data_IF_616217237620
#
_entry.id   IF_616217237620
#
_cell.length_a   1.000
_cell.length_b   1.000
_cell.length_c   1.000
_cell.angle_alpha   90.00
_cell.angle_beta   90.00
_cell.angle_gamma   90.00
#
_symmetry.space_group_name_H-M   'P 1'
#
loop_
_entity.id
_entity.type
_entity.pdbx_description
1 polymer ?
#
# COMPACT_ATOMS: atom_id res chain seq x y z
N UNK A 1 -19.37 -17.89 14.79
CA UNK A 1 -18.52 -16.69 15.06
C UNK A 1 -18.98 -15.55 15.64
N UNK A 2 -18.39 -15.39 16.16
CA UNK A 2 -19.04 -13.97 17.30
C UNK A 2 -18.62 -13.25 16.74
N UNK A 3 -19.90 -12.06 16.56
CA UNK A 3 -19.48 -10.76 15.45
C UNK A 3 -18.86 -9.59 16.65
N UNK A 4 -17.40 -9.42 16.42
CA UNK A 4 -17.05 -7.69 17.04
C UNK A 4 -16.97 -6.73 16.59
N UNK A 5 -18.33 -6.48 15.74
CA UNK A 5 -18.45 -5.09 15.43
C UNK A 5 -18.51 -4.24 16.51
N UNK A 6 -17.48 -3.09 16.66
CA UNK A 6 -17.23 -1.49 16.96
C UNK A 6 -16.95 -2.01 18.30
N UNK A 7 -15.71 -3.03 18.90
CA UNK A 7 -14.92 -3.21 20.17
C UNK A 7 -13.86 -3.84 19.94
N UNK A 8 -13.18 -3.74 18.70
CA UNK A 8 -11.53 -4.39 18.55
C UNK A 8 -10.61 -3.25 17.55
N UNK A 9 -10.19 -2.43 17.38
CA UNK A 9 -9.31 -2.49 16.01
C UNK A 9 -8.77 -3.31 15.23
N UNK A 10 -8.93 -2.82 14.41
CA UNK A 10 -8.93 -4.23 13.20
C UNK A 10 -7.36 -4.81 13.27
N UNK A 11 -6.81 -3.84 13.46
CA UNK A 11 -5.28 -4.32 13.76
C UNK A 11 -5.12 -5.97 14.17
N UNK A 12 -5.20 -6.14 14.87
CA UNK A 12 -6.05 -7.42 15.53
C UNK A 12 -5.53 -8.77 14.73
N UNK A 13 -6.95 -8.46 13.76
CA UNK A 13 -7.01 -9.50 12.86
C UNK A 13 -6.34 -9.16 11.51
N UNK A 14 -5.08 -8.49 11.24
CA UNK A 14 -4.28 -8.34 10.13
C UNK A 14 -3.30 -9.55 9.90
N UNK A 15 -2.74 -10.17 10.92
CA UNK A 15 -2.43 -11.76 11.73
C UNK A 15 -1.93 -12.83 10.74
N UNK A 16 -3.79 -13.39 10.33
CA UNK A 16 -3.89 -14.56 9.65
C UNK A 16 -3.74 -13.00 7.87
N UNK A 17 -3.57 -12.44 7.44
CA UNK A 17 -3.64 -11.84 5.99
C UNK A 17 -2.09 -11.71 6.33
N UNK A 18 -1.23 -11.14 7.17
CA UNK A 18 0.15 -11.05 7.18
C UNK A 18 1.30 -12.40 7.19
N UNK A 19 0.55 -13.45 7.95
CA UNK A 19 1.31 -14.55 7.49
C UNK A 19 0.72 -15.73 6.12
N UNK A 20 -0.50 -15.24 5.73
CA UNK A 20 -0.64 -15.97 4.07
C UNK A 20 0.81 -15.31 3.26
N UNK A 21 0.05 -13.78 2.88
CA UNK A 21 0.46 -12.59 1.71
C UNK A 21 2.21 -12.78 2.39
N UNK A 22 2.77 -12.72 3.27
CA UNK A 22 4.70 -13.42 3.50
C UNK A 22 4.48 -14.95 2.36
N UNK A 23 3.93 -15.77 2.88
CA UNK A 23 4.25 -17.19 2.07
C UNK A 23 3.57 -17.11 1.06
N UNK A 24 2.84 -16.66 0.61
CA UNK A 24 2.15 -16.77 -1.25
C UNK A 24 2.83 -17.67 -1.87
N UNK A 25 2.90 -18.37 -2.64
CA UNK A 25 3.55 -19.40 -3.75
C UNK A 25 3.49 -18.41 -4.84
N UNK A 26 2.57 -17.14 -5.30
CA UNK A 26 2.45 -16.36 -6.17
C UNK A 26 3.38 -16.46 -7.47
N UNK A 27 3.68 -17.04 -8.38
CA UNK A 27 4.23 -16.94 -9.77
C UNK A 27 3.76 -15.73 -10.68
N UNK A 28 4.51 -15.73 -12.21
CA UNK A 28 4.00 -14.33 -12.67
C UNK A 28 2.94 -14.61 -13.54
N UNK A 29 2.12 -15.36 -13.69
CA UNK A 29 1.02 -15.78 -13.55
C UNK A 29 -0.25 -15.20 -12.65
N UNK A 30 0.03 -14.85 -11.70
CA UNK A 30 -0.95 -14.57 -9.97
C UNK A 30 -0.71 -12.82 -10.16
N UNK A 31 -2.09 -12.67 -9.78
CA UNK A 31 -2.26 -10.91 -9.36
C UNK A 31 -2.66 -10.94 -8.23
N UNK A 32 -1.95 -10.44 -6.98
CA UNK A 32 -2.57 -10.39 -5.53
C UNK A 32 -2.67 -8.66 -5.82
N UNK A 33 -4.13 -8.36 -5.11
CA UNK A 33 -4.45 -6.88 -4.59
C UNK A 33 -4.88 -7.33 -3.63
N UNK A 34 -4.26 -6.83 -2.28
CA UNK A 34 -4.76 -5.80 -1.23
C UNK A 34 -5.47 -5.25 -0.79
N UNK A 35 -6.34 -4.81 0.17
CA UNK A 35 -7.04 -3.75 0.81
C UNK A 35 -6.46 -3.50 1.76
N UNK A 36 -5.50 -2.44 2.25
CA UNK A 36 -4.46 -2.02 3.44
C UNK A 36 -4.90 -0.70 3.79
N UNK A 37 -5.03 -1.09 5.52
CA UNK A 37 -5.00 0.00 6.14
C UNK A 37 -4.31 1.19 5.54
N UNK A 38 -4.60 2.32 5.97
CA UNK A 38 -4.14 3.34 5.43
C UNK A 38 -3.19 4.04 5.98
N UNK A 39 -1.60 4.27 5.72
CA UNK A 39 -0.72 5.21 6.35
C UNK A 39 -0.20 4.21 7.10
N UNK A 40 0.72 4.91 8.12
CA UNK A 40 1.80 4.04 8.97
C UNK A 40 1.38 3.17 9.77
N UNK A 41 -0.24 2.90 9.75
CA UNK A 41 -0.50 1.87 10.88
C UNK A 41 -0.61 0.26 9.64
N UNK A 42 0.02 0.56 8.24
CA UNK A 42 0.28 -0.97 7.54
C UNK A 42 2.14 -1.01 8.17
N UNK A 43 2.67 -0.15 8.75
CA UNK A 43 4.41 -0.12 8.99
C UNK A 43 3.66 -0.92 10.49
N UNK A 44 3.15 -0.76 11.34
CA UNK A 44 2.65 -1.62 12.45
C UNK A 44 2.82 -2.87 12.02
N UNK A 45 2.93 -3.73 10.94
CA UNK A 45 2.64 -4.78 10.63
C UNK A 45 3.70 -5.10 9.72
N UNK A 46 3.86 -6.81 9.27
CA UNK A 46 4.56 -7.04 8.02
C UNK A 46 4.27 -6.66 6.48
N UNK A 47 2.71 -6.06 6.28
CA UNK A 47 2.20 -5.41 4.89
C UNK A 47 2.62 -4.59 4.76
N UNK A 48 3.17 -3.70 5.23
CA UNK A 48 3.78 -2.43 4.42
C UNK A 48 5.06 -3.11 3.20
N UNK A 49 5.66 -4.40 3.94
CA UNK A 49 6.96 -4.39 3.08
C UNK A 49 6.90 -5.66 2.42
N UNK A 50 5.48 -6.18 2.08
CA UNK A 50 5.43 -7.75 1.73
C UNK A 50 4.69 -7.78 -0.12
N UNK A 51 4.31 -6.25 -0.43
CA UNK A 51 3.86 -6.13 -1.55
C UNK A 51 5.12 -5.26 -2.59
N UNK A 52 5.08 -6.57 -3.80
CA UNK A 52 6.10 -5.61 -4.63
C UNK A 52 5.98 -3.91 -5.31
N UNK A 53 4.84 -3.33 -4.90
CA UNK A 53 4.55 -2.31 -5.64
C UNK A 53 3.63 -1.56 -3.88
N UNK A 54 3.42 -0.44 -3.85
CA UNK A 54 2.39 0.35 -2.36
C UNK A 54 2.08 0.76 -3.58
N UNK A 55 0.50 1.40 -4.31
CA UNK A 55 -0.21 1.81 -4.58
C UNK A 55 -1.06 2.98 -3.73
N UNK A 56 -0.68 4.39 -3.46
CA UNK A 56 -1.59 4.99 -2.62
C UNK A 56 -2.35 6.08 -3.61
N UNK A 57 -3.80 5.85 -3.14
CA UNK A 57 -4.85 6.76 -3.35
C UNK A 57 -5.28 7.73 -2.27
N UNK A 58 -4.61 8.84 -3.39
CA UNK A 58 -4.85 10.27 -2.23
C UNK A 58 -5.71 11.11 -2.93
N UNK A 59 -6.33 11.96 -2.00
CA UNK A 59 -7.26 13.14 -2.02
C UNK A 59 -5.96 14.18 -2.74
N UNK A 60 -6.45 15.33 -3.31
CA UNK A 60 -5.27 16.39 -3.58
C UNK A 60 -5.74 17.31 -2.19
N UNK A 61 -4.97 16.68 -1.37
CA UNK A 61 -4.74 17.71 0.09
C UNK A 61 -4.02 17.71 0.66
N UNK A 62 -3.23 18.27 1.58
CA UNK A 62 -2.08 18.53 2.59
C UNK A 62 -2.48 17.17 3.15
N UNK A 63 -3.36 16.52 3.97
CA UNK A 63 -3.93 15.57 4.74
C UNK A 63 -3.57 14.62 3.85
N UNK A 64 -4.06 14.41 3.09
CA UNK A 64 -3.39 13.29 2.55
C UNK A 64 -2.22 13.07 1.79
N UNK A 65 -1.27 13.93 1.34
CA UNK A 65 -0.07 13.96 0.90
C UNK A 65 0.76 13.95 2.01
N UNK A 66 0.53 14.36 3.26
CA UNK A 66 1.13 14.44 4.41
C UNK A 66 1.11 12.77 5.02
N UNK A 67 0.54 11.77 5.20
CA UNK A 67 0.31 10.17 5.08
C UNK A 67 1.21 9.53 4.56
N UNK A 68 1.36 9.97 3.16
CA UNK A 68 2.14 9.12 2.08
C UNK A 68 3.37 10.23 2.97
N UNK A 69 4.41 11.09 2.69
CA UNK A 69 5.15 11.59 3.26
C UNK A 69 5.75 11.04 4.59
N UNK A 70 4.72 11.31 5.73
CA UNK A 70 5.03 10.14 6.82
C UNK A 70 5.87 8.56 6.56
N UNK A 71 4.71 7.77 5.90
CA UNK A 71 5.17 6.42 5.48
C UNK A 71 6.56 6.66 4.56
N UNK A 72 6.73 7.01 4.50
CA UNK A 72 8.10 7.11 3.20
C UNK A 72 9.64 7.37 4.22
N UNK A 73 8.96 8.28 5.27
CA UNK A 73 10.05 8.93 5.66
C UNK A 73 10.20 7.39 6.72
N UNK A 74 9.64 6.77 7.21
CA UNK A 74 9.45 5.85 8.48
C UNK A 74 10.07 4.33 7.35
N UNK A 75 10.09 4.32 6.06
CA UNK A 75 10.44 3.67 5.60
C UNK A 75 11.31 3.67 4.52
N UNK A 76 11.85 4.68 4.28
CA UNK A 76 13.44 4.82 3.39
C UNK A 76 14.09 4.35 3.31
N UNK A 77 14.34 3.24 4.36
CA UNK A 77 15.39 2.40 4.56
C UNK A 77 15.04 0.85 3.70
N UNK A 78 13.87 0.65 3.27
CA UNK A 78 13.67 -0.65 2.78
C UNK A 78 13.05 -0.53 1.60
N UNK A 79 13.61 0.82 0.86
CA UNK A 79 13.34 1.03 -1.12
C UNK A 79 12.12 0.10 -1.39
N UNK A 80 10.89 1.10 -1.24
CA UNK A 80 10.04 0.25 -1.30
C UNK A 80 9.45 1.19 -2.41
N UNK A 81 8.52 0.44 -3.68
CA UNK A 81 8.21 1.10 -4.85
C UNK A 81 6.68 1.42 -4.67
N UNK A 82 6.56 2.69 -4.15
CA UNK A 82 5.54 3.71 -4.22
C UNK A 82 4.95 4.32 -4.97
N UNK A 83 4.03 4.20 -5.40
CA UNK A 83 3.35 4.86 -6.70
C UNK A 83 1.57 5.48 -6.30
N UNK A 84 1.52 6.35 -6.61
CA UNK A 84 0.13 7.52 -6.38
C UNK A 84 -1.19 7.18 -7.82
N UNK A 85 -2.02 6.62 -7.08
CA UNK A 85 -3.14 7.22 -7.79
C UNK A 85 -4.01 8.76 -7.09
N UNK A 86 -4.38 9.76 -7.94
CA UNK A 86 -4.98 11.07 -7.26
C UNK A 86 -6.75 11.16 -7.46
N UNK A 87 -7.13 10.96 -6.47
CA UNK A 87 -8.95 10.44 -6.35
C UNK A 87 -9.40 11.76 -6.05
N UNK A 88 -10.30 12.11 -6.89
CA UNK A 88 -11.21 13.07 -6.78
C UNK A 88 -10.82 14.39 -6.77
N UNK A 89 -9.83 14.13 -7.88
CA UNK A 89 -9.24 15.45 -8.80
C UNK A 89 -10.62 16.68 -9.16
N UNK A 90 -11.00 17.47 -8.61
CA UNK A 90 -11.65 18.47 -9.50
C UNK A 90 -11.28 19.01 -11.13
N UNK A 91 -10.21 19.12 -11.46
CA UNK A 91 -9.63 19.53 -12.28
C UNK A 91 -7.66 19.67 -12.32
N UNK A 92 -7.35 20.19 -13.31
CA UNK A 92 -5.45 19.90 -13.76
C UNK A 92 -4.84 20.69 -12.24
N UNK A 93 -5.52 21.66 -11.82
CA UNK A 93 -4.67 22.45 -11.08
C UNK A 93 -4.87 21.48 -9.45
N UNK A 94 -5.23 20.52 -9.35
CA UNK A 94 -4.99 19.03 -8.23
C UNK A 94 -4.02 18.47 -8.66
N UNK A 95 -4.24 18.24 -9.90
CA UNK A 95 -3.58 17.26 -10.57
C UNK A 95 -1.82 17.47 -10.95
N UNK A 96 -1.40 19.06 -10.54
CA UNK A 96 -0.66 19.44 -10.93
C UNK A 96 0.36 19.97 -9.28
N UNK A 97 -0.41 19.94 -8.57
CA UNK A 97 -0.50 20.08 -6.99
C UNK A 97 -0.11 18.54 -6.31
N UNK A 98 -0.56 17.51 -6.73
CA UNK A 98 -0.14 16.51 -6.47
C UNK A 98 1.39 16.15 -6.99
N UNK A 99 1.72 16.47 -7.85
CA UNK A 99 3.04 16.12 -8.49
C UNK A 99 4.05 17.10 -8.24
N UNK A 100 3.67 18.60 -7.65
CA UNK A 100 4.61 19.12 -7.41
C UNK A 100 4.86 18.65 -5.56
N UNK A 101 3.67 18.16 -4.97
CA UNK A 101 4.37 17.79 -3.84
C UNK A 101 5.01 16.05 -3.38
N UNK A 102 4.64 15.16 -4.52
CA UNK A 102 4.88 14.02 -4.20
C UNK A 102 6.14 13.59 -5.20
N UNK A 103 6.40 14.08 -6.86
CA UNK A 103 7.00 13.96 -7.31
C UNK A 103 6.09 12.87 -8.54
N UNK A 104 6.34 13.72 -9.79
CA UNK A 104 5.77 13.24 -11.28
C UNK A 104 5.96 12.15 -11.32
N UNK A 105 6.84 11.43 -11.61
CA UNK A 105 7.28 9.93 -11.56
C UNK A 105 6.60 8.72 -10.88
N UNK A 106 6.05 9.38 -9.91
CA UNK A 106 5.24 8.62 -8.67
C UNK A 106 3.70 8.47 -9.40
N UNK A 107 2.98 10.16 -9.84
CA UNK A 107 1.65 9.93 -10.06
C UNK A 107 1.59 8.87 -11.71
N UNK A 108 0.60 7.67 -11.46
CA UNK A 108 -0.05 6.88 -12.13
C UNK A 108 -0.87 7.47 -12.97
N UNK A 109 -2.13 8.31 -12.47
CA UNK A 109 -2.92 8.97 -12.85
C UNK A 109 -3.92 9.71 -11.91
N UNK A 110 -4.95 10.11 -12.36
CA UNK A 110 -5.59 10.66 -11.54
C UNK A 110 -7.51 10.94 -12.27
N UNK A 111 -7.94 10.04 -10.95
CA UNK A 111 -9.70 9.47 -11.27
C UNK A 111 -10.11 10.97 -10.65
N UNK A 112 -11.04 11.39 -11.23
CA UNK A 112 -11.59 13.05 -11.31
C UNK A 112 -13.08 12.39 -10.23
N UNK A 113 -13.43 13.57 -9.81
CA UNK A 113 -14.55 13.33 -8.81
C UNK A 113 -15.63 12.84 -10.35
N UNK A 114 -15.98 11.78 -9.39
CA UNK A 114 -17.21 11.24 -10.75
C UNK A 114 -18.50 11.00 -10.00
N UNK A 115 -19.53 11.57 -11.25
CA UNK A 115 -20.65 11.61 -10.08
C UNK A 115 -21.94 9.93 -10.51
N UNK A 116 -20.64 9.41 -11.49
CA UNK A 116 -21.37 7.58 -11.31
C UNK A 116 -21.02 7.10 -10.43
N UNK A 117 -19.65 6.93 -9.85
CA UNK A 117 -19.48 5.88 -8.57
C UNK A 117 -20.90 6.27 -7.40
N UNK A 118 -20.82 7.65 -7.67
CA UNK A 118 -22.09 7.99 -6.47
C UNK A 118 -23.60 7.39 -6.61
N UNK A 119 -23.64 7.70 -7.82
CA UNK A 119 -25.12 6.90 -8.74
C UNK A 119 -25.12 5.56 -8.49
N UNK A 120 -24.03 4.86 -8.78
CA UNK A 120 -24.04 3.42 -8.31
C UNK A 120 -24.21 3.02 -7.51
N UNK A 121 -23.52 3.25 -6.42
CA UNK A 121 -23.80 3.03 -5.32
C UNK A 121 -25.37 3.66 -4.58
N UNK A 122 -25.84 4.81 -5.35
CA UNK A 122 -27.42 4.47 -5.28
C UNK A 122 -28.29 4.00 -6.31
N UNK A 123 -27.16 2.71 -6.26
CA UNK A 123 -28.75 1.82 -7.08
C UNK A 123 -28.69 1.75 -8.45
N UNK A 124 -28.05 2.80 -9.22
CA UNK A 124 -27.85 2.56 -10.53
C UNK A 124 -26.56 1.70 -11.12
N UNK A 125 -26.94 0.75 -11.44
CA UNK A 125 -25.69 -0.37 -11.79
C UNK A 125 -25.02 -0.33 -13.22
N UNK A 126 -25.83 0.43 -13.77
CA UNK A 126 -25.44 0.55 -15.21
C UNK A 126 -24.17 1.88 -15.23
N UNK A 127 -23.91 2.60 -14.13
CA UNK A 127 -23.18 3.87 -13.59
C UNK A 127 -21.88 3.34 -13.59
N UNK A 128 -21.58 1.77 -12.61
CA UNK A 128 -20.22 1.38 -12.54
C UNK A 128 -19.53 1.24 -13.96
N UNK A 129 -20.20 0.75 -15.15
CA UNK A 129 -19.82 0.65 -16.22
C UNK A 129 -19.33 1.67 -17.10
N UNK A 130 -19.70 3.22 -16.86
CA UNK A 130 -19.53 4.50 -17.25
C UNK A 130 -18.11 4.87 -16.81
N UNK A 131 -18.28 5.09 -15.22
CA UNK A 131 -17.09 5.26 -14.60
C UNK A 131 -15.71 4.06 -15.16
N UNK A 132 -16.02 2.73 -15.10
CA UNK A 132 -14.83 2.53 -15.70
C UNK A 132 -14.35 2.66 -16.76
N UNK A 133 -14.97 2.89 -18.01
CA UNK A 133 -14.64 3.56 -19.26
C UNK A 133 -14.03 5.03 -19.27
N UNK A 134 -14.77 5.42 -18.59
CA UNK A 134 -14.25 7.65 -18.22
C UNK A 134 -12.68 6.65 -17.64
N UNK A 135 -12.64 6.05 -16.70
CA UNK A 135 -11.16 5.99 -16.50
C UNK A 135 -10.23 4.35 -16.59
N UNK A 136 -10.51 3.96 -17.99
CA UNK A 136 -9.89 3.09 -18.46
C UNK A 136 -8.64 3.11 -18.83
N UNK A 137 -7.70 4.58 -19.06
CA UNK A 137 -6.37 5.06 -19.25
C UNK A 137 -5.73 4.61 -17.75
N UNK A 138 -6.30 5.07 -16.85
CA UNK A 138 -5.33 5.17 -15.35
C UNK A 138 -5.43 3.28 -15.16
N UNK A 139 -6.76 2.88 -15.14
CA UNK A 139 -6.74 1.32 -14.76
C UNK A 139 -5.89 0.17 -15.49
N UNK A 140 -5.85 0.66 -16.99
CA UNK A 140 -4.46 -0.17 -17.69
C UNK A 140 -3.35 0.80 -17.54
N UNK A 141 -2.56 1.52 -17.00
CA UNK A 141 -1.08 2.12 -16.23
C UNK A 141 -1.50 0.78 -15.14
N UNK A 142 -2.14 0.97 -14.47
CA UNK A 142 -2.39 0.24 -13.09
C UNK A 142 -1.38 -0.85 -13.60
N UNK A 143 -2.16 -1.30 -14.46
CA UNK A 143 -2.24 -2.90 -14.63
C UNK A 143 -1.05 -3.31 -15.57
N UNK A 144 -0.59 -2.33 -16.47
CA UNK A 144 0.53 -2.53 -16.77
C UNK A 144 1.84 -2.66 -16.32
N UNK A 145 1.76 -1.45 -15.30
CA UNK A 145 2.52 -1.32 -13.73
C UNK A 145 2.78 -2.36 -12.86
N UNK A 146 1.74 -3.29 -12.97
CA UNK A 146 1.74 -4.67 -11.61
C UNK A 146 2.04 -5.86 -12.72
N UNK A 147 1.84 -5.78 -14.18
CA UNK A 147 2.45 -6.68 -15.02
C UNK A 147 3.72 -6.82 -15.06
N UNK A 148 4.70 -5.41 -14.88
CA UNK A 148 5.84 -5.64 -15.36
C UNK A 148 6.95 -5.01 -14.00
N UNK A 149 6.17 -5.33 -12.75
CA UNK A 149 7.34 -5.64 -12.06
C UNK A 149 6.76 -6.70 -11.28
N UNK A 150 8.11 -7.64 -11.30
CA UNK A 150 8.66 -8.81 -11.06
C UNK A 150 8.99 -9.09 -9.19
N UNK A 151 8.36 -9.77 -8.82
CA UNK A 151 8.97 -10.61 -7.80
C UNK A 151 10.31 -10.49 -7.10
N UNK A 152 10.75 -9.78 -6.91
CA UNK A 152 12.02 -10.01 -6.51
C UNK A 152 12.74 -10.67 -4.93
N UNK A 153 12.53 -12.16 -4.53
CA UNK A 153 12.66 -12.77 -3.82
C UNK A 153 14.52 -12.67 -2.80
N UNK A 154 15.20 -11.90 -3.57
CA UNK A 154 16.77 -12.01 -3.07
C UNK A 154 15.93 -10.16 -2.46
N UNK A 155 15.98 -9.41 -2.60
CA UNK A 155 15.60 -7.95 -2.19
C UNK A 155 14.51 -8.11 -0.88
N UNK A 156 13.10 -8.72 -1.49
CA UNK A 156 12.11 -9.25 -0.35
C UNK A 156 12.95 -9.65 0.88
N UNK A 157 13.59 -10.87 0.39
CA UNK A 157 14.38 -11.77 2.00
C UNK A 157 15.43 -10.74 2.37
N UNK A 158 16.22 -9.82 1.93
CA UNK A 158 17.04 -8.43 2.32
C UNK A 158 16.38 -7.82 2.86
N UNK A 159 15.50 -6.88 2.51
CA UNK A 159 13.92 -6.57 3.58
C UNK A 159 14.02 -6.82 4.40
N UNK A 160 13.48 -7.95 4.69
CA UNK A 160 12.57 -8.59 5.74
C UNK A 160 13.75 -8.78 6.63
N UNK A 161 15.01 -9.55 6.54
CA UNK A 161 15.91 -9.60 7.28
C UNK A 161 16.06 -8.01 8.19
N UNK A 162 16.89 -6.58 7.12
CA UNK A 162 16.85 -5.26 7.80
C UNK A 162 15.48 -4.97 9.06
N UNK A 163 14.56 -5.38 8.40
CA UNK A 163 13.29 -4.99 9.38
C UNK A 163 13.46 -5.91 10.59
N UNK A 164 13.84 -6.83 10.32
CA UNK A 164 13.90 -8.25 11.67
C UNK A 164 15.13 -7.63 12.37
N UNK A 165 16.19 -7.28 11.98
CA UNK A 165 17.32 -6.90 12.89
C UNK A 165 17.39 -5.02 13.42
N UNK A 166 16.74 -4.33 12.58
CA UNK A 166 16.01 -2.93 13.56
C UNK A 166 15.20 -3.68 14.50
N UNK A 167 14.25 -4.15 14.75
CA UNK A 167 13.45 -4.54 15.42
C UNK A 167 14.35 -5.40 16.88
N UNK A 168 15.04 -6.33 16.92
CA UNK A 168 15.68 -6.96 17.27
C UNK A 168 16.89 -5.44 18.38
N UNK A 169 17.63 -4.44 17.62
CA UNK A 169 18.45 -3.24 18.03
C UNK A 169 17.51 -2.56 18.51
N UNK A 170 16.32 -2.26 18.41
CA UNK A 170 15.17 -1.28 18.83
C UNK A 170 14.75 -1.81 20.55
N UNK A 171 13.58 -3.59 20.42
CA UNK A 171 13.43 -3.75 21.27
C UNK A 171 13.01 -5.19 21.42
N UNK A 172 13.06 -5.84 20.45
CA UNK A 172 12.92 -7.17 20.73
C UNK A 172 13.97 -7.87 21.51
N UNK A 173 14.86 -8.02 21.41
CA UNK A 173 16.02 -7.91 22.34
C UNK A 173 15.82 -8.42 24.14
N UNK A 174 15.55 -6.70 24.25
CA UNK A 174 15.19 -6.06 25.54
C UNK A 174 14.28 -6.94 26.00
N UNK A 175 12.75 -7.15 25.38
CA UNK A 175 11.99 -7.76 25.35
C UNK A 175 11.91 -9.54 25.74
N UNK A 176 12.79 -9.90 24.97
CA UNK A 176 12.98 -11.11 24.94
C UNK A 176 14.29 -11.67 26.35
N UNK A 177 14.95 -10.67 26.87
CA UNK A 177 15.97 -10.81 27.79
C UNK A 177 17.12 -11.56 27.19
N UNK A 178 17.29 -11.48 25.48
CA UNK A 178 18.12 -12.66 24.66
C UNK A 178 18.83 -11.76 23.87
N UNK A 179 20.00 -11.54 23.29
CA UNK A 179 20.23 -11.16 21.99
C UNK A 179 19.90 -11.54 20.82
N UNK A 180 18.90 -11.60 20.27
CA UNK A 180 17.95 -12.23 18.95
C UNK A 180 18.61 -12.28 17.86
N UNK A 181 20.63 -11.25 17.65
CA UNK A 181 21.11 -10.96 16.52
C UNK A 181 22.36 -11.96 16.56
N UNK A 182 22.51 -12.86 18.13
CA UNK A 182 23.51 -14.09 17.85
C UNK A 182 23.70 -14.74 17.26
N UNK A 183 22.22 -15.25 16.08
CA UNK A 183 22.36 -16.35 15.16
C UNK A 183 22.99 -15.82 14.02
N UNK A 184 22.87 -14.42 13.98
CA UNK A 184 23.50 -13.86 12.78
C UNK A 184 25.04 -13.79 12.59
N UNK A 185 25.84 -13.79 13.68
CA UNK A 185 27.12 -13.48 14.49
C UNK A 185 28.24 -14.63 13.94
N UNK A 186 27.17 -15.75 13.37
CA UNK A 186 28.26 -17.10 13.41
C UNK A 186 28.33 -17.18 11.90
#
# INVERSE_FOLDING_TARGET
MKNNFGSQCFHGKLQANELIYNRLLDDENMMVITDQTAGIDSVGTSMFCASEINLFVVEPTMKSIGIIKDFENVTKNYNLKNYVVINKALDESDVEFVKRELGEEKVIGAISYSSNIRRYEQGDKEKFNLFIEENKEVFEKILNLVKNTKKDWKQYKERLYDIYKKNCETWYSEYYGVDLLRIYKQ
#
